data_IF_286456671091
#
_entry.id   IF_286456671091
#
_cell.length_a   1.000
_cell.length_b   1.000
_cell.length_c   1.000
_cell.angle_alpha   90.00
_cell.angle_beta   90.00
_cell.angle_gamma   90.00
#
_symmetry.space_group_name_H-M   'P 1'
#
loop_
_entity.id
_entity.type
_entity.pdbx_description
1 polymer ?
#
# COMPACT_ATOMS: atom_id res chain seq x y z
N UNK A 1 27.10 25.62 -0.40
CA UNK A 1 26.33 24.22 0.84
C UNK A 1 25.29 24.62 0.01
N UNK A 2 25.17 23.35 -0.96
CA UNK A 2 23.57 22.98 -1.72
C UNK A 2 22.84 22.37 -0.79
N UNK A 3 21.70 22.51 0.07
CA UNK A 3 20.63 22.21 0.65
C UNK A 3 19.75 21.30 -0.58
N UNK A 4 19.91 20.63 -1.00
CA UNK A 4 19.13 19.60 -2.21
C UNK A 4 17.67 19.45 -1.00
N UNK A 5 16.95 20.62 -1.34
CA UNK A 5 15.77 20.49 -0.98
C UNK A 5 14.62 19.53 -1.29
N UNK A 6 14.74 18.36 -1.30
CA UNK A 6 13.87 17.48 -1.86
C UNK A 6 12.80 17.30 -1.96
N UNK A 7 12.07 18.43 -3.01
CA UNK A 7 10.63 18.81 -2.75
C UNK A 7 10.44 17.61 -3.46
N UNK A 8 9.58 17.03 -3.04
CA UNK A 8 8.88 15.37 -4.05
C UNK A 8 8.05 16.74 -5.76
N UNK A 9 8.22 15.69 -6.56
CA UNK A 9 7.49 15.80 -7.38
C UNK A 9 5.94 17.09 -7.06
N UNK A 10 5.48 17.78 -7.32
CA UNK A 10 4.65 18.75 -7.32
C UNK A 10 2.97 17.68 -7.56
N UNK A 11 3.13 16.80 -8.31
CA UNK A 11 1.81 15.56 -8.97
C UNK A 11 1.81 14.44 -7.57
N UNK A 12 3.44 13.69 -7.10
CA UNK A 12 3.43 13.24 -5.49
C UNK A 12 2.98 13.78 -4.40
N UNK A 13 3.62 14.73 -4.52
CA UNK A 13 2.88 16.03 -3.17
C UNK A 13 1.57 16.18 -3.33
N UNK A 14 0.68 16.35 -4.43
CA UNK A 14 -0.68 16.67 -4.07
C UNK A 14 -1.67 15.27 -3.62
N UNK A 15 -1.07 14.17 -4.29
CA UNK A 15 -1.42 12.52 -4.19
C UNK A 15 -1.21 12.18 -2.65
N UNK A 16 -0.18 12.70 -2.48
CA UNK A 16 0.25 12.18 -0.62
C UNK A 16 -1.05 13.15 0.36
N UNK A 17 -1.09 14.23 0.03
CA UNK A 17 -2.26 14.83 0.67
C UNK A 17 -3.35 14.59 0.51
N UNK A 18 -3.96 14.34 -0.83
CA UNK A 18 -5.10 13.08 -1.06
C UNK A 18 -5.28 11.90 -0.34
N UNK A 19 -4.25 10.95 -0.13
CA UNK A 19 -4.18 10.03 0.52
C UNK A 19 -4.09 10.42 2.35
N UNK A 20 -3.66 11.37 2.74
CA UNK A 20 -3.99 11.78 4.18
C UNK A 20 -5.31 12.26 4.23
N UNK A 21 -5.78 12.76 3.64
CA UNK A 21 -7.36 13.38 3.67
C UNK A 21 -8.16 11.99 3.69
N UNK A 22 -7.92 11.03 3.11
CA UNK A 22 -8.48 9.60 2.63
C UNK A 22 -8.15 9.00 3.63
N UNK A 23 -7.60 9.33 4.43
CA UNK A 23 -6.95 8.23 5.64
C UNK A 23 -8.05 8.98 6.72
N UNK A 24 -8.14 9.99 6.85
CA UNK A 24 -8.66 11.12 7.95
C UNK A 24 -9.95 10.78 8.23
N UNK A 25 -10.54 11.03 6.22
CA UNK A 25 -11.74 10.63 6.29
C UNK A 25 -12.40 9.22 6.62
N UNK A 26 -11.30 8.24 6.43
CA UNK A 26 -11.78 6.91 6.39
C UNK A 26 -11.93 6.29 8.30
N UNK A 27 -10.93 7.17 8.56
CA UNK A 27 -10.69 7.24 10.51
C UNK A 27 -11.93 7.46 10.66
N UNK A 28 -12.13 8.52 10.41
CA UNK A 28 -14.07 9.00 11.29
C UNK A 28 -14.83 8.06 10.68
N UNK A 29 -15.33 7.96 9.55
CA UNK A 29 -16.09 7.10 9.10
C UNK A 29 -16.32 5.99 9.75
N UNK A 30 -15.08 5.19 9.97
CA UNK A 30 -15.11 3.80 10.98
C UNK A 30 -16.19 3.76 12.42
N UNK A 31 -16.11 5.12 12.99
CA UNK A 31 -16.57 5.44 14.01
C UNK A 31 -18.17 5.34 14.17
N UNK A 32 -18.68 4.89 13.00
CA UNK A 32 -20.21 4.70 12.32
C UNK A 32 -20.34 3.49 11.68
N UNK A 33 -19.66 2.58 11.02
CA UNK A 33 -19.56 1.84 10.07
C UNK A 33 -19.35 0.39 11.10
N UNK A 34 -20.28 -0.57 10.11
CA UNK A 34 -19.81 -1.73 10.70
C UNK A 34 -18.01 -2.48 10.71
N UNK A 35 -17.51 -3.11 11.55
CA UNK A 35 -15.92 -3.44 12.09
C UNK A 35 -15.57 -3.90 10.72
N UNK A 36 -15.96 -4.25 9.74
CA UNK A 36 -15.81 -5.29 8.55
C UNK A 36 -15.29 -4.53 7.44
N UNK A 37 -15.86 -3.21 7.61
CA UNK A 37 -15.32 -2.01 6.48
C UNK A 37 -13.79 -1.54 6.95
N UNK A 38 -13.54 -1.85 8.17
CA UNK A 38 -11.78 -1.53 8.14
C UNK A 38 -10.74 -1.65 7.35
N UNK A 39 -10.95 -2.95 7.38
CA UNK A 39 -10.07 -3.67 6.46
C UNK A 39 -10.00 -3.44 5.23
N UNK A 40 -11.38 -3.18 4.75
CA UNK A 40 -11.54 -2.71 3.03
C UNK A 40 -11.01 -0.88 3.05
N UNK A 41 -11.11 -0.64 3.70
CA UNK A 41 -10.75 0.94 3.48
C UNK A 41 -9.37 0.91 3.73
N UNK A 42 -8.49 0.03 4.41
CA UNK A 42 -7.03 0.07 4.88
C UNK A 42 -6.41 -0.59 3.59
N UNK A 43 -7.24 -1.63 2.43
CA UNK A 43 -6.76 -1.96 1.44
C UNK A 43 -7.13 -0.89 0.34
N UNK A 44 -8.09 -0.12 0.31
CA UNK A 44 -8.28 0.88 -0.61
C UNK A 44 -6.92 1.77 -0.63
N UNK A 45 -6.29 2.40 0.84
CA UNK A 45 -5.18 3.01 0.65
C UNK A 45 -4.03 2.38 0.70
N UNK A 46 -3.86 1.35 0.68
CA UNK A 46 -2.66 0.09 0.33
C UNK A 46 -2.32 0.64 -1.04
N UNK A 47 -3.44 0.50 -1.55
CA UNK A 47 -3.56 0.49 -3.28
C UNK A 47 -3.36 1.74 -3.63
N UNK A 48 -3.84 2.90 -2.98
CA UNK A 48 -3.21 4.23 -3.77
C UNK A 48 -1.73 4.32 -3.15
N UNK A 49 -1.30 4.06 -2.35
CA UNK A 49 0.34 4.12 -2.33
C UNK A 49 0.88 3.12 -2.87
N UNK A 50 0.47 2.05 -3.41
CA UNK A 50 1.66 1.13 -4.50
C UNK A 50 1.44 2.06 -5.74
N UNK A 51 0.25 2.46 -5.92
CA UNK A 51 -0.20 3.33 -7.48
C UNK A 51 0.91 4.55 -7.10
N UNK A 52 0.99 5.18 -6.38
CA UNK A 52 1.71 6.13 -6.13
C UNK A 52 3.69 5.75 -6.36
N UNK A 53 3.99 4.70 -5.52
CA UNK A 53 4.86 4.13 -5.76
C UNK A 53 5.95 3.60 -7.23
N UNK A 54 4.27 3.04 -7.80
CA UNK A 54 4.47 2.42 -9.75
C UNK A 54 5.12 3.82 -9.86
N UNK A 55 4.31 5.07 -9.75
CA UNK A 55 4.41 6.19 -10.64
C UNK A 55 5.66 6.71 -10.61
N UNK A 56 6.41 6.81 -9.61
CA UNK A 56 7.36 6.65 -9.26
C UNK A 56 8.70 6.18 -9.50
N UNK A 57 8.61 4.75 -10.26
CA UNK A 57 9.75 4.27 -11.18
C UNK A 57 9.93 3.48 -9.87
N UNK A 58 9.72 3.40 -8.30
CA UNK A 58 10.18 3.12 -7.14
C UNK A 58 9.60 1.22 -6.88
N UNK A 59 8.45 0.92 -7.82
CA UNK A 59 7.91 -0.35 -7.34
C UNK A 59 8.35 -1.33 -8.46
N UNK A 60 8.57 -2.60 -7.25
CA UNK A 60 8.92 -3.85 -8.09
C UNK A 60 7.92 -4.49 -8.58
N UNK A 61 7.79 -5.60 -9.31
CA UNK A 61 7.04 -6.04 -9.99
C UNK A 61 6.12 -7.38 -8.55
N UNK A 62 6.72 -7.54 -7.28
CA UNK A 62 6.16 -7.74 -6.84
C UNK A 62 4.86 -7.47 -5.97
N UNK A 63 5.31 -5.84 -5.85
CA UNK A 63 4.58 -4.73 -5.17
C UNK A 63 3.01 -4.50 -6.28
N UNK A 64 3.53 -4.67 -7.42
CA UNK A 64 2.53 -4.29 -8.73
C UNK A 64 1.46 -5.87 -8.54
N UNK A 65 1.89 -6.65 -8.16
CA UNK A 65 1.53 -8.02 -8.26
C UNK A 65 0.68 -7.88 -6.80
N UNK A 66 0.59 -7.39 -5.88
CA UNK A 66 0.00 -7.01 -4.60
C UNK A 66 -1.10 -6.28 -4.47
N UNK A 67 -0.57 -4.76 -5.14
CA UNK A 67 -1.65 -4.04 -6.08
C UNK A 67 -2.94 -4.78 -6.51
N UNK A 68 -2.99 -5.39 -7.18
CA UNK A 68 -3.63 -5.88 -8.57
C UNK A 68 -4.68 -7.01 -7.52
N UNK A 69 -4.25 -7.71 -6.25
CA UNK A 69 -4.88 -8.68 -5.95
C UNK A 69 -5.96 -7.45 -4.84
N UNK A 70 -5.64 -7.06 -4.54
CA UNK A 70 -5.98 -5.83 -3.74
C UNK A 70 -7.20 -5.17 -4.39
N UNK A 71 -7.09 -4.81 -5.62
CA UNK A 71 -7.61 -4.20 -6.63
C UNK A 71 -9.48 -5.17 -7.16
N UNK A 72 -8.35 -6.58 -7.09
CA UNK A 72 -9.66 -7.87 -7.35
C UNK A 72 -10.77 -7.54 -6.28
N UNK A 73 -10.27 -7.53 -5.28
CA UNK A 73 -11.13 -7.90 -3.62
C UNK A 73 -12.08 -6.62 -3.31
N UNK A 74 -11.51 -5.57 -4.00
CA UNK A 74 -12.15 -4.26 -3.76
C UNK A 74 -13.19 -4.17 -4.81
N UNK A 75 -13.22 -5.00 -5.92
CA UNK A 75 -13.99 -4.72 -7.58
C UNK A 75 -14.70 -6.17 -7.65
N UNK A 76 -14.16 -7.36 -6.79
CA UNK A 76 -15.06 -8.24 -6.86
C UNK A 76 -16.15 -8.51 -6.24
N UNK A 77 -16.79 -9.56 -6.49
CA UNK A 77 -18.17 -10.14 -5.45
C UNK A 77 -17.69 -10.16 -3.71
N UNK A 78 -18.40 -9.45 -3.17
CA UNK A 78 -18.06 -9.33 -1.35
C UNK A 78 -18.66 -11.12 -0.62
N UNK A 79 -17.18 -11.34 -1.03
CA UNK A 79 -16.79 -12.92 -0.21
C UNK A 79 -16.31 -12.57 1.61
N UNK A 80 -16.16 -12.17 2.73
CA UNK A 80 -15.85 -12.13 3.80
C UNK A 80 -15.34 -13.20 4.27
N UNK A 81 -15.57 -14.40 3.88
CA UNK A 81 -15.30 -15.56 4.88
C UNK A 81 -13.98 -15.85 5.05
N UNK A 82 -13.07 -15.21 4.41
CA UNK A 82 -11.92 -15.43 4.14
C UNK A 82 -10.49 -14.03 4.55
N UNK A 83 -11.49 -13.14 5.02
CA UNK A 83 -10.42 -11.97 4.82
C UNK A 83 -9.08 -11.95 5.80
N UNK A 84 -8.92 -12.45 6.79
CA UNK A 84 -8.15 -12.36 7.35
C UNK A 84 -6.82 -13.13 6.96
N UNK A 85 -7.00 -14.39 6.34
CA UNK A 85 -5.68 -15.18 5.78
C UNK A 85 -5.15 -14.37 4.35
N UNK A 86 -6.19 -13.65 3.65
CA UNK A 86 -5.34 -12.92 2.54
C UNK A 86 -5.08 -11.48 3.27
N UNK A 87 -5.11 -11.43 4.33
CA UNK A 87 -4.33 -10.12 4.69
C UNK A 87 -2.80 -10.30 5.31
N UNK A 88 -2.83 -11.66 6.08
CA UNK A 88 -1.66 -12.05 5.90
C UNK A 88 -0.69 -12.34 5.05
N UNK A 89 -1.29 -13.23 4.06
CA UNK A 89 -0.78 -13.16 2.28
C UNK A 89 -0.08 -11.89 1.75
N UNK A 90 -0.88 -11.01 2.07
CA UNK A 90 -0.64 -9.61 1.57
C UNK A 90 0.69 -8.88 2.55
N UNK A 91 0.79 -9.26 3.74
CA UNK A 91 1.27 -8.58 4.36
C UNK A 91 2.53 -9.34 4.49
N UNK A 92 3.02 -10.73 4.05
CA UNK A 92 3.79 -11.55 3.54
C UNK A 92 4.54 -11.33 2.20
N UNK A 93 3.54 -10.88 1.07
CA UNK A 93 4.45 -10.50 -0.04
C UNK A 93 5.10 -9.11 0.27
N UNK A 94 4.74 -8.30 0.80
CA UNK A 94 5.11 -6.84 1.06
C UNK A 94 6.17 -6.88 2.06
N UNK A 95 6.38 -8.19 3.16
CA UNK A 95 7.56 -8.06 3.55
C UNK A 95 8.47 -8.61 2.86
N UNK A 96 8.50 -9.88 1.96
CA UNK A 96 9.99 -10.25 1.13
C UNK A 96 10.26 -9.31 0.20
N UNK A 97 9.44 -8.22 -0.44
CA UNK A 97 9.76 -7.39 -1.10
C UNK A 97 10.38 -6.55 -0.72
N UNK A 98 10.46 -5.92 0.78
CA UNK A 98 11.54 -5.70 1.70
C UNK A 98 12.80 -5.86 2.26
N UNK A 99 12.25 -7.17 1.84
CA UNK A 99 13.94 -7.58 2.61
C UNK A 99 14.71 -7.93 1.16
N UNK A 100 16.06 -7.27 0.98
CA UNK A 100 16.97 -7.55 0.48
C UNK A 100 17.85 -8.69 0.19
N UNK A 101 17.64 -9.62 -0.71
CA UNK A 101 18.56 -10.77 -0.35
C UNK A 101 19.84 -10.37 0.40
N UNK A 102 20.02 -10.78 1.73
CA UNK A 102 21.77 -10.74 1.77
C UNK A 102 22.73 -11.33 1.26
N UNK A 103 23.62 -10.27 0.20
CA UNK A 103 24.64 -11.16 -0.38
C UNK A 103 25.30 -11.87 0.60
N UNK A 104 26.18 -13.16 0.50
CA UNK A 104 26.90 -13.85 1.01
C UNK A 104 28.22 -12.99 0.93
N UNK A 105 28.74 -12.37 2.46
CA UNK A 105 30.27 -12.44 2.81
C UNK A 105 30.86 -13.07 2.12
N UNK A 106 31.40 -13.10 1.10
CA UNK A 106 32.84 -14.09 0.56
C UNK A 106 33.61 -12.80 0.67
N UNK A 107 34.01 -13.48 2.33
CA UNK A 107 35.34 -12.79 3.06
C UNK A 107 36.27 -13.80 2.10
N UNK A 108 37.14 -12.97 1.65
CA UNK A 108 38.86 -13.72 1.40
C UNK A 108 39.35 -13.67 2.39
#
# INVERSE_FOLDING_TARGET
>A
MTSSDSTLPSPVREELVLLVANLLASARGLLDEPKDYGPMRCLGAACRVLELLEQADASEQRLVTVRKRIEDVLTGPQNHDHTAAFLDELCEQVAVAVTRPTEPRTGD
#
